data_IF_109914401020
#
_entry.id   IF_109914401020
#
_cell.length_a   1.000
_cell.length_b   1.000
_cell.length_c   1.000
_cell.angle_alpha   90.00
_cell.angle_beta   90.00
_cell.angle_gamma   90.00
#
_symmetry.space_group_name_H-M   'P 1'
#
loop_
_entity.id
_entity.type
_entity.pdbx_description
1 polymer ?
#
# COMPACT_ATOMS: atom_id res chain seq x y z
N UNK A 1 -14.84 21.27 2.82
CA UNK A 1 -15.35 19.94 3.32
C UNK A 1 -15.17 19.49 4.56
N UNK A 2 -15.82 18.91 5.16
CA UNK A 2 -15.36 18.34 6.72
C UNK A 2 -14.32 17.60 6.36
N UNK A 3 -13.64 17.85 7.15
CA UNK A 3 -11.81 17.25 7.60
C UNK A 3 -12.84 15.65 8.01
N UNK A 4 -11.80 14.92 6.81
CA UNK A 4 -12.50 13.61 6.88
C UNK A 4 -11.13 12.40 8.28
N UNK A 5 -12.20 11.77 9.18
CA UNK A 5 -11.30 11.13 9.88
C UNK A 5 -10.28 10.68 9.51
N UNK A 6 -8.84 10.55 9.89
CA UNK A 6 -7.94 10.26 9.75
C UNK A 6 -8.19 7.87 9.42
N UNK A 7 -7.28 7.89 8.48
CA UNK A 7 -7.79 6.06 8.50
C UNK A 7 -6.85 5.76 9.55
N UNK A 8 -7.15 5.02 10.12
CA UNK A 8 -6.63 4.42 11.39
C UNK A 8 -5.27 3.42 11.19
N UNK A 9 -4.58 3.41 11.62
CA UNK A 9 -3.29 2.67 11.26
C UNK A 9 -2.93 1.03 11.92
N UNK A 10 -3.08 0.63 11.42
CA UNK A 10 -3.16 -1.23 11.52
C UNK A 10 -1.62 -1.47 11.57
N UNK A 11 -1.95 -1.92 13.02
CA UNK A 11 -0.42 -2.39 13.36
C UNK A 11 -0.66 -4.01 14.03
N UNK A 12 0.59 -4.94 13.21
CA UNK A 12 0.40 -6.15 13.47
C UNK A 12 0.41 -6.30 14.91
N UNK A 13 0.02 -6.95 15.63
CA UNK A 13 0.20 -8.13 17.24
C UNK A 13 0.62 -8.86 16.81
N UNK A 14 1.54 -9.78 17.58
CA UNK A 14 1.74 -11.06 17.76
C UNK A 14 1.68 -11.61 19.39
N UNK A 15 0.86 -12.27 19.59
CA UNK A 15 0.62 -12.50 21.35
C UNK A 15 0.15 -13.65 21.41
N UNK A 16 0.26 -14.58 22.42
CA UNK A 16 -0.52 -15.77 22.25
C UNK A 16 -1.72 -15.50 22.78
N UNK A 17 -1.76 -13.99 24.26
CA UNK A 17 -2.96 -13.94 24.85
C UNK A 17 -3.98 -12.54 24.45
N UNK A 18 -5.14 -13.37 23.84
CA UNK A 18 -6.16 -12.98 23.58
C UNK A 18 -7.07 -11.64 24.42
N UNK A 19 -7.07 -12.18 25.84
CA UNK A 19 -7.47 -11.23 26.40
C UNK A 19 -6.66 -9.91 26.66
N UNK A 20 -4.99 -10.13 26.93
CA UNK A 20 -4.71 -8.99 26.60
C UNK A 20 -4.47 -7.98 25.36
N UNK A 21 -4.25 -8.63 24.19
CA UNK A 21 -4.58 -7.89 23.02
C UNK A 21 -5.90 -7.13 23.00
N UNK A 22 -7.08 -7.79 23.15
CA UNK A 22 -8.19 -7.12 23.53
C UNK A 22 -8.18 -5.64 24.49
N UNK A 23 -7.34 -5.99 25.76
CA UNK A 23 -6.95 -4.84 26.72
C UNK A 23 -6.65 -3.64 25.63
N UNK A 24 -5.57 -4.23 24.78
CA UNK A 24 -4.38 -2.97 24.18
C UNK A 24 -5.10 -2.52 23.18
N UNK A 25 -6.05 -3.45 22.09
CA UNK A 25 -6.91 -2.64 21.22
C UNK A 25 -7.35 -1.43 21.93
N UNK A 26 -8.15 -1.25 22.77
CA UNK A 26 -9.26 -0.67 23.56
C UNK A 26 -8.30 0.66 23.92
N UNK A 27 -7.12 0.53 23.97
CA UNK A 27 -6.23 1.73 24.73
C UNK A 27 -5.57 2.43 23.12
N UNK A 28 -5.42 1.34 22.01
CA UNK A 28 -4.69 1.61 20.65
C UNK A 28 -5.69 1.89 19.99
N UNK A 29 -7.08 2.60 19.96
CA UNK A 29 -8.35 3.13 18.97
C UNK A 29 -8.42 4.30 19.73
N UNK A 30 -7.84 4.78 21.10
CA UNK A 30 -7.72 5.96 20.99
C UNK A 30 -6.51 6.83 20.75
N UNK A 31 -5.55 5.98 19.91
CA UNK A 31 -4.32 7.05 19.48
C UNK A 31 -4.65 6.45 17.89
N UNK A 32 -6.02 6.05 17.16
CA UNK A 32 -6.11 5.44 15.61
C UNK A 32 -5.10 4.93 15.11
N UNK A 33 -5.41 3.77 16.24
CA UNK A 33 -4.73 2.50 15.80
C UNK A 33 -5.31 1.30 15.59
N UNK A 34 -5.14 0.54 14.87
CA UNK A 34 -6.18 -1.05 14.60
C UNK A 34 -5.38 -2.06 14.75
N UNK A 35 -5.06 -2.87 16.07
CA UNK A 35 -4.28 -4.02 16.27
C UNK A 35 -4.72 -5.28 15.28
N UNK A 36 -3.90 -5.33 14.65
CA UNK A 36 -4.15 -6.95 13.35
C UNK A 36 -3.87 -7.95 14.33
N UNK A 37 -4.48 -8.84 15.65
CA UNK A 37 -3.78 -9.45 15.72
C UNK A 37 -3.80 -10.71 15.08
N UNK A 38 -2.58 -11.95 15.95
CA UNK A 38 -1.84 -13.26 15.40
C UNK A 38 -1.52 -13.28 16.97
N UNK A 39 -2.23 -14.91 17.28
CA UNK A 39 -1.62 -15.92 18.32
C UNK A 39 -0.72 -16.90 18.11
N UNK A 40 0.31 -16.57 16.36
CA UNK A 40 1.64 -17.48 16.48
C UNK A 40 2.40 -16.54 15.41
N UNK A 41 3.82 -17.17 15.40
CA UNK A 41 4.39 -16.41 14.35
C UNK A 41 4.20 -16.83 13.01
N UNK A 42 3.55 -17.70 12.95
CA UNK A 42 3.09 -18.34 11.47
C UNK A 42 1.84 -17.66 11.08
N UNK A 43 0.60 -17.62 11.92
CA UNK A 43 -0.34 -16.87 11.93
C UNK A 43 -0.05 -15.36 11.81
N UNK A 44 0.87 -14.87 12.15
CA UNK A 44 1.64 -13.78 11.67
C UNK A 44 2.45 -13.27 10.73
N UNK A 45 2.79 -14.03 10.03
CA UNK A 45 3.37 -14.09 8.69
C UNK A 45 2.22 -14.43 7.38
N UNK A 46 1.12 -15.02 7.94
CA UNK A 46 -0.14 -15.09 6.94
C UNK A 46 -0.96 -14.16 6.77
N UNK A 47 -1.33 -14.09 7.87
CA UNK A 47 -1.74 -12.13 7.76
C UNK A 47 -0.47 -11.07 7.22
N UNK A 48 0.59 -10.49 7.45
CA UNK A 48 1.40 -9.65 7.01
C UNK A 48 1.34 -10.36 5.78
N UNK A 49 1.21 -11.42 4.81
CA UNK A 49 1.43 -11.53 3.78
C UNK A 49 -0.23 -11.53 2.67
N UNK A 50 -1.18 -12.01 3.99
CA UNK A 50 -2.20 -11.96 3.18
C UNK A 50 -3.20 -10.22 2.86
N UNK A 51 -4.25 -10.54 2.50
CA UNK A 51 -5.10 -8.84 2.19
C UNK A 51 -5.30 -7.80 3.34
N UNK A 52 -4.97 -8.89 4.44
CA UNK A 52 -5.33 -7.42 5.87
C UNK A 52 -3.98 -7.06 6.31
N UNK A 53 -2.69 -7.40 5.68
CA UNK A 53 -1.50 -6.89 5.99
C UNK A 53 -0.83 -6.09 4.92
N UNK A 54 -2.07 -6.09 3.66
CA UNK A 54 -1.56 -4.81 2.92
C UNK A 54 -1.41 -3.27 3.69
N UNK A 55 -2.01 -3.08 4.95
CA UNK A 55 -2.07 -1.26 5.29
C UNK A 55 -0.85 -1.65 6.85
N UNK A 56 -0.57 -2.50 6.87
CA UNK A 56 0.27 -2.65 8.38
C UNK A 56 1.52 -1.97 7.93
N UNK A 57 1.48 -0.99 9.18
CA UNK A 57 2.56 0.05 9.34
C UNK A 57 3.34 0.11 10.71
N UNK A 58 3.08 -1.07 11.48
CA UNK A 58 4.11 -1.46 12.44
C UNK A 58 3.89 -2.91 13.06
N UNK A 59 4.93 -3.15 13.83
CA UNK A 59 4.91 -4.59 14.29
C UNK A 59 4.96 -4.78 15.83
N UNK A 60 4.41 -5.16 16.86
CA UNK A 60 4.51 -5.92 18.34
C UNK A 60 4.59 -6.86 17.94
N UNK A 61 5.63 -7.63 18.69
CA UNK A 61 5.85 -8.95 19.06
C UNK A 61 6.02 -8.90 20.72
N UNK A 62 5.27 -10.02 21.23
CA UNK A 62 5.09 -10.66 22.63
C UNK A 62 7.04 -11.18 22.76
N UNK A 63 7.30 -10.72 23.75
CA UNK A 63 8.63 -11.43 24.70
C UNK A 63 8.51 -13.06 24.64
N UNK A 64 7.65 -13.25 24.70
CA UNK A 64 7.60 -15.61 24.67
C UNK A 64 6.49 -15.48 23.81
N UNK A 65 6.13 -16.15 22.57
CA UNK A 65 4.77 -16.25 22.06
C UNK A 65 5.15 -17.93 20.70
N UNK A 66 4.14 -18.45 20.94
CA UNK A 66 4.17 -19.37 19.84
C UNK A 66 4.59 -19.29 18.69
N UNK A 67 5.41 -19.88 17.91
CA UNK A 67 5.57 -19.98 16.84
C UNK A 67 4.66 -20.58 15.76
N UNK A 68 4.09 -21.93 15.82
CA UNK A 68 3.35 -22.47 14.79
C UNK A 68 1.58 -22.59 15.81
N UNK A 69 0.81 -22.43 14.89
CA UNK A 69 -0.85 -22.91 15.38
C UNK A 69 -1.29 -23.59 16.49
N UNK A 70 -0.18 -24.79 16.39
CA UNK A 70 -0.71 -25.77 17.35
C UNK A 70 0.23 -26.15 18.55
N UNK A 71 0.91 -24.88 18.54
CA UNK A 71 2.39 -25.34 19.75
C UNK A 71 1.69 -25.12 20.97
N UNK A 72 1.83 -25.73 21.93
CA UNK A 72 1.09 -25.71 23.12
C UNK A 72 1.95 -25.16 24.12
N UNK A 73 3.24 -25.02 24.08
CA UNK A 73 4.27 -24.34 24.90
C UNK A 73 4.90 -23.10 24.21
N UNK A 74 5.29 -21.90 24.71
CA UNK A 74 5.92 -20.94 23.82
C UNK A 74 7.65 -21.44 23.64
N UNK A 75 7.78 -20.92 22.46
CA UNK A 75 9.10 -21.34 21.62
C UNK A 75 10.24 -19.83 22.45
N UNK A 76 11.68 -20.35 23.04
CA UNK A 76 12.38 -19.32 23.24
C UNK A 76 13.29 -18.93 22.01
N UNK A 77 12.88 -19.34 20.78
CA UNK A 77 13.31 -18.88 19.78
C UNK A 77 12.70 -18.07 18.91
N UNK A 78 11.39 -17.87 19.47
CA UNK A 78 10.44 -16.83 18.76
C UNK A 78 10.67 -15.97 18.07
N UNK A 79 11.20 -14.96 19.24
CA UNK A 79 11.35 -13.40 18.77
C UNK A 79 12.60 -13.64 17.70
N UNK A 80 13.76 -14.48 18.07
CA UNK A 80 14.32 -14.52 16.69
C UNK A 80 13.98 -15.40 15.61
N UNK A 81 13.24 -15.75 15.44
CA UNK A 81 12.42 -16.68 14.11
C UNK A 81 11.41 -15.02 13.59
N UNK A 82 11.05 -14.28 14.62
CA UNK A 82 9.93 -13.56 13.87
C UNK A 82 11.19 -12.10 13.73
N UNK A 83 11.66 -11.36 14.44
CA UNK A 83 13.15 -10.48 14.17
C UNK A 83 13.43 -10.64 12.70
N UNK A 84 13.79 -11.84 12.46
CA UNK A 84 14.78 -12.58 11.26
C UNK A 84 13.50 -11.94 9.88
N UNK A 85 12.05 -12.83 9.95
CA UNK A 85 11.69 -12.72 9.24
C UNK A 85 11.42 -11.20 8.77
N UNK A 86 10.84 -10.58 9.65
CA UNK A 86 10.50 -8.94 9.98
C UNK A 86 11.41 -8.43 8.83
N UNK A 87 12.87 -8.14 9.30
CA UNK A 87 13.87 -8.03 9.16
C UNK A 87 14.26 -7.77 7.54
N UNK A 88 13.55 -9.07 6.96
CA UNK A 88 13.94 -9.81 5.30
C UNK A 88 12.71 -9.15 4.68
N UNK A 89 11.42 -9.47 5.38
CA UNK A 89 10.27 -9.06 4.76
C UNK A 89 9.64 -7.74 4.93
N UNK A 90 9.97 -7.38 5.36
CA UNK A 90 9.24 -5.83 5.98
C UNK A 90 10.38 -4.55 6.99
N UNK A 91 11.03 -4.30 6.47
CA UNK A 91 12.81 -4.07 7.58
C UNK A 91 12.37 -2.37 7.26
N UNK A 92 11.26 -1.77 6.59
CA UNK A 92 10.95 -0.58 6.70
C UNK A 92 9.96 -0.41 7.99
N UNK A 93 9.12 -1.05 8.48
CA UNK A 93 8.32 -1.07 9.47
C UNK A 93 9.09 -1.20 10.70
N UNK A 94 8.46 -0.34 11.28
CA UNK A 94 8.43 0.19 12.85
C UNK A 94 8.16 -1.60 13.46
N UNK A 95 8.94 -1.92 14.47
CA UNK A 95 9.43 -3.11 15.10
C UNK A 95 9.77 -2.96 16.29
N UNK A 96 8.55 -3.67 17.53
CA UNK A 96 9.16 -3.64 19.08
C UNK A 96 8.63 -4.77 19.59
N UNK A 97 9.48 -5.07 20.90
CA UNK A 97 9.49 -5.49 21.66
C UNK A 97 8.33 -5.53 22.74
N UNK A 98 7.06 -6.34 23.38
CA UNK A 98 6.89 -5.99 24.35
C UNK A 98 6.21 -7.27 25.12
N UNK A 99 7.02 -6.88 26.80
CA UNK A 99 7.20 -8.20 27.47
C UNK A 99 6.77 -8.22 29.20
N UNK A 100 5.67 -9.22 29.81
CA UNK A 100 5.36 -9.13 30.99
C UNK A 100 5.96 -9.51 31.90
N UNK A 101 7.49 -9.81 32.21
CA UNK A 101 8.16 -10.62 32.64
C UNK A 101 9.36 -9.89 32.85
N UNK A 102 9.88 -9.37 33.64
CA UNK A 102 10.90 -8.48 34.64
C UNK A 102 12.33 -8.76 33.99
N UNK A 103 12.57 -9.96 34.42
CA UNK A 103 14.40 -10.56 34.04
C UNK A 103 13.89 -10.78 32.12
N UNK A 104 12.91 -11.24 31.32
CA UNK A 104 13.46 -10.90 30.13
C UNK A 104 13.30 -9.80 29.09
N UNK A 105 12.17 -9.18 30.21
CA UNK A 105 12.74 -7.62 29.81
C UNK A 105 13.74 -7.10 29.88
N UNK A 106 14.56 -7.30 30.82
CA UNK A 106 16.35 -6.79 30.83
C UNK A 106 17.17 -7.81 29.93
N UNK A 107 16.96 -8.97 30.07
CA UNK A 107 17.72 -9.58 29.60
C UNK A 107 17.17 -9.25 27.60
N UNK A 108 16.47 -9.00 27.49
CA UNK A 108 15.98 -8.44 25.84
C UNK A 108 16.64 -6.79 25.52
N UNK A 109 16.14 -6.32 26.51
CA UNK A 109 16.94 -4.88 26.01
C UNK A 109 18.43 -4.79 26.14
N UNK A 110 18.99 -6.05 26.52
CA UNK A 110 20.44 -5.78 26.60
C UNK A 110 20.84 -6.54 25.57
N UNK A 111 19.87 -7.26 25.32
CA UNK A 111 20.41 -8.41 24.17
C UNK A 111 20.21 -7.69 22.53
N UNK A 112 18.96 -6.71 22.25
CA UNK A 112 18.49 -6.29 21.47
C UNK A 112 18.78 -4.77 21.55
N UNK A 113 19.68 -4.43 22.51
CA UNK A 113 20.34 -2.72 22.45
C UNK A 113 20.52 -2.43 21.14
N UNK A 114 20.18 -0.91 20.81
CA UNK A 114 19.99 -0.68 19.52
C UNK A 114 19.58 -1.32 17.99
N UNK A 115 18.92 -2.35 18.26
CA UNK A 115 18.61 -2.77 17.05
C UNK A 115 16.63 -2.52 17.04
N UNK A 116 16.18 -3.63 18.27
CA UNK A 116 14.75 -3.32 18.62
C UNK A 116 14.39 -3.18 19.99
N UNK A 117 13.39 -2.35 19.91
CA UNK A 117 13.22 -1.43 21.23
C UNK A 117 12.03 -2.50 22.22
N UNK A 118 12.54 -2.44 23.05
CA UNK A 118 11.42 -3.52 24.29
C UNK A 118 10.87 -2.98 25.06
N UNK A 119 9.76 -3.36 25.18
CA UNK A 119 8.56 -2.52 26.62
C UNK A 119 8.03 -3.41 27.33
N UNK A 120 7.77 -2.64 28.98
CA UNK A 120 6.90 -3.50 29.77
C UNK A 120 5.44 -3.76 29.76
N UNK A 121 4.98 -4.64 29.42
CA UNK A 121 3.22 -4.65 29.91
C UNK A 121 2.96 -4.02 30.88
N UNK A 122 2.00 -3.38 30.98
CA UNK A 122 1.41 -2.26 31.81
C UNK A 122 1.84 -1.53 32.34
N UNK A 123 3.10 -1.59 31.97
CA UNK A 123 4.11 -0.21 32.00
C UNK A 123 4.08 0.85 30.87
N UNK A 124 4.66 0.40 30.01
CA UNK A 124 5.30 1.36 29.22
C UNK A 124 4.43 1.29 27.76
N UNK A 125 3.21 0.91 27.47
CA UNK A 125 2.59 0.67 26.47
C UNK A 125 1.86 1.98 25.73
N UNK A 126 1.60 2.78 27.12
CA UNK A 126 0.82 4.01 26.10
C UNK A 126 2.25 4.73 25.25
N UNK A 127 3.42 4.90 25.69
CA UNK A 127 5.15 5.23 25.68
C UNK A 127 5.16 4.46 23.97
N UNK A 128 5.25 2.68 24.11
CA UNK A 128 5.00 2.33 22.88
C UNK A 128 4.19 2.52 21.54
N UNK A 129 2.95 2.15 22.02
CA UNK A 129 1.99 2.95 20.63
C UNK A 129 2.16 4.10 20.25
N UNK A 130 2.51 5.69 21.19
CA UNK A 130 2.60 6.72 20.57
C UNK A 130 4.29 6.83 19.95
N UNK A 131 5.19 6.25 20.44
CA UNK A 131 6.06 5.75 19.57
C UNK A 131 5.93 4.84 18.12
N UNK A 132 5.55 4.29 17.99
CA UNK A 132 5.01 3.60 16.94
C UNK A 132 3.74 4.38 16.11
N UNK A 133 3.17 4.76 16.57
CA UNK A 133 2.28 6.01 15.74
C UNK A 133 3.36 6.96 14.99
N UNK A 134 4.65 7.41 15.78
CA UNK A 134 4.82 8.52 15.38
C UNK A 134 6.41 7.89 13.82
N UNK A 135 6.59 6.88 14.17
CA UNK A 135 7.81 6.30 13.53
C UNK A 135 6.98 6.01 12.05
N UNK A 136 5.64 4.83 12.05
CA UNK A 136 4.55 4.92 11.03
C UNK A 136 4.60 6.02 10.38
N UNK A 137 4.19 7.14 11.10
CA UNK A 137 3.66 8.43 10.37
C UNK A 137 5.23 8.92 9.63
N UNK A 138 6.19 7.99 9.38
CA UNK A 138 7.17 8.69 8.44
C UNK A 138 7.48 8.00 7.45
N UNK A 139 6.62 6.89 7.39
CA UNK A 139 6.62 5.70 6.33
C UNK A 139 6.09 6.58 4.96
N UNK A 140 6.89 6.58 4.07
CA UNK A 140 6.34 7.21 2.45
C UNK A 140 5.82 6.87 2.23
N UNK A 141 5.56 5.55 2.13
CA UNK A 141 4.25 5.37 1.47
C UNK A 141 2.87 5.88 2.13
N UNK A 142 2.89 5.55 3.48
CA UNK A 142 1.48 6.22 4.37
C UNK A 142 1.65 7.34 4.40
N UNK A 143 2.19 8.60 3.71
CA UNK A 143 2.12 10.16 3.68
C UNK A 143 1.49 9.99 1.90
N UNK A 144 1.74 9.21 1.34
CA UNK A 144 1.43 9.10 -0.29
C UNK A 144 -0.11 8.84 -0.11
N UNK A 145 -0.40 7.46 0.70
CA UNK A 145 -2.41 6.88 0.40
C UNK A 145 -2.74 8.02 1.40
N UNK A 146 -2.25 8.62 2.64
CA UNK A 146 -2.92 9.52 3.41
C UNK A 146 -3.28 10.97 2.55
N UNK A 147 -2.13 11.09 1.72
CA UNK A 147 -2.66 12.83 0.80
C UNK A 147 -3.53 12.55 -0.25
N UNK A 148 -3.41 11.35 -0.88
CA UNK A 148 -4.40 10.50 -1.79
C UNK A 148 -5.42 9.94 -1.83
N UNK A 149 -5.77 9.93 -0.51
CA UNK A 149 -6.77 8.83 0.45
C UNK A 149 -8.08 8.81 -1.00
N UNK A 150 -8.77 9.46 -1.42
CA UNK A 150 -9.86 9.25 -2.07
C UNK A 150 -9.12 8.16 -3.44
N UNK A 151 -8.09 8.50 -3.67
CA UNK A 151 -7.83 7.44 -4.86
C UNK A 151 -7.54 6.21 -4.39
N UNK A 152 -6.75 5.82 -3.51
CA UNK A 152 -6.57 4.46 -2.71
C UNK A 152 -7.65 3.86 -1.91
N UNK A 153 -8.65 4.59 -1.86
CA UNK A 153 -9.79 3.77 -0.81
C UNK A 153 -10.51 2.66 -2.02
N UNK A 154 -10.44 1.52 -1.47
CA UNK A 154 -10.56 0.58 -2.39
C UNK A 154 -9.90 0.29 -3.74
N UNK A 155 -9.06 1.28 -4.06
CA UNK A 155 -8.38 0.53 -4.72
C UNK A 155 -7.72 -0.57 -5.48
N UNK A 156 -7.22 -1.28 -4.36
CA UNK A 156 -6.87 -2.49 -3.66
C UNK A 156 -7.41 -3.58 -4.86
N UNK A 157 -8.99 -3.27 -4.02
CA UNK A 157 -10.12 -4.41 -4.35
C UNK A 157 -10.62 -4.59 -5.60
N UNK A 158 -10.64 -3.23 -6.69
CA UNK A 158 -10.66 -2.92 -7.78
C UNK A 158 -10.09 -3.48 -8.85
N UNK A 159 -8.46 -3.07 -9.15
CA UNK A 159 -7.44 -3.11 -9.29
C UNK A 159 -6.33 -3.79 -9.00
N UNK A 160 -6.43 -4.35 -8.07
CA UNK A 160 -5.59 -5.55 -7.27
C UNK A 160 -4.38 -4.56 -6.20
N UNK A 161 -3.62 -5.79 -5.49
CA UNK A 161 -2.15 -5.53 -4.46
C UNK A 161 -1.12 -4.41 -5.72
N UNK A 162 -1.27 -5.69 -6.71
CA UNK A 162 -0.01 -5.05 -7.81
C UNK A 162 0.32 -3.20 -8.31
N UNK A 163 -1.37 -3.40 -8.56
CA UNK A 163 -2.07 -2.13 -8.78
C UNK A 163 -1.49 -0.55 -8.14
N UNK A 164 -1.90 -0.96 -7.09
CA UNK A 164 -2.04 0.06 -5.88
C UNK A 164 -0.38 0.29 -5.59
N UNK A 165 0.68 -0.34 -5.45
CA UNK A 165 1.73 -0.41 -5.31
C UNK A 165 2.59 -0.29 -6.60
N UNK A 166 2.02 -0.19 -7.65
CA UNK A 166 2.70 0.57 -8.84
C UNK A 166 2.37 2.45 -8.72
N UNK A 167 1.09 2.54 -8.58
CA UNK A 167 0.89 3.61 -7.86
C UNK A 167 1.05 4.36 -6.87
N UNK A 168 1.58 3.94 -6.00
CA UNK A 168 2.87 4.08 -5.38
C UNK A 168 3.52 4.73 -5.50
N UNK A 169 4.60 3.74 -5.69
CA UNK A 169 5.49 4.04 -6.41
C UNK A 169 5.75 4.85 -7.71
N UNK A 170 4.88 5.11 -8.64
CA UNK A 170 4.71 6.24 -9.93
C UNK A 170 4.50 7.55 -8.70
N UNK A 171 4.07 7.49 -7.55
CA UNK A 171 3.44 8.80 -7.23
C UNK A 171 5.03 9.02 -6.29
N UNK A 172 6.02 8.24 -5.60
CA UNK A 172 7.24 8.56 -5.05
C UNK A 172 8.56 9.08 -6.22
N UNK A 173 8.48 8.51 -7.24
CA UNK A 173 8.87 8.45 -8.40
C UNK A 173 8.88 10.37 -9.59
N UNK A 174 7.78 10.01 -8.67
CA UNK A 174 7.13 11.60 -10.07
C UNK A 174 8.22 12.42 -10.27
N UNK A 175 9.01 12.80 -8.91
CA UNK A 175 9.51 14.18 -8.87
C UNK A 175 10.91 13.98 -9.56
N UNK A 176 11.36 12.40 -10.49
CA UNK A 176 12.68 12.23 -10.05
C UNK A 176 13.44 12.88 -11.52
N UNK A 177 14.41 13.79 -11.52
CA UNK A 177 15.21 13.78 -12.73
C UNK A 177 15.75 12.99 -13.83
N UNK A 178 15.33 11.39 -12.95
CA UNK A 178 16.72 10.74 -14.07
C UNK A 178 15.46 9.59 -14.68
N UNK A 179 16.56 9.62 -15.59
CA UNK A 179 15.77 9.26 -17.13
C UNK A 179 15.19 7.97 -17.61
N UNK A 180 16.12 6.56 -16.94
CA UNK A 180 15.42 5.41 -16.51
C UNK A 180 14.24 5.59 -15.41
N UNK A 181 14.47 6.43 -14.22
CA UNK A 181 13.02 6.35 -13.28
C UNK A 181 11.52 6.93 -13.82
N UNK A 182 11.84 7.96 -15.48
CA UNK A 182 10.99 8.75 -15.76
C UNK A 182 10.21 7.79 -16.92
N UNK A 183 10.97 7.27 -17.48
CA UNK A 183 10.67 6.12 -18.42
C UNK A 183 10.44 4.85 -17.88
N UNK A 184 10.31 4.49 -16.51
CA UNK A 184 10.20 3.38 -16.32
C UNK A 184 8.44 3.87 -14.96
N UNK A 185 8.50 4.92 -14.95
CA UNK A 185 7.41 5.22 -14.32
C UNK A 185 6.29 6.09 -15.15
N UNK A 186 6.28 6.25 -16.10
CA UNK A 186 5.49 6.59 -17.64
C UNK A 186 4.69 5.27 -18.35
N UNK A 187 5.91 4.16 -18.54
CA UNK A 187 5.37 2.62 -18.58
C UNK A 187 4.11 1.96 -17.58
N UNK A 188 4.64 2.34 -15.91
CA UNK A 188 3.93 1.77 -14.51
C UNK A 188 2.38 2.64 -15.37
N UNK A 189 2.66 3.72 -15.14
CA UNK A 189 0.91 4.96 -15.48
C UNK A 189 0.55 4.40 -16.87
N UNK A 190 1.39 3.54 -17.38
CA UNK A 190 0.58 2.96 -19.22
C UNK A 190 -0.09 2.01 -18.47
N UNK A 191 0.59 0.67 -18.17
CA UNK A 191 -0.08 -0.34 -17.44
C UNK A 191 -1.66 -0.35 -16.31
N UNK A 192 -1.24 1.05 -15.67
CA UNK A 192 -2.00 1.14 -14.99
C UNK A 192 -3.52 2.08 -15.20
N UNK A 193 -3.20 2.52 -16.82
CA UNK A 193 -4.52 3.01 -17.45
C UNK A 193 -5.57 1.77 -18.23
N UNK A 194 -4.29 0.82 -18.28
CA UNK A 194 -4.93 -0.01 -19.04
C UNK A 194 -5.55 -1.19 -17.98
N UNK A 195 -5.23 -1.58 -16.87
CA UNK A 195 -6.18 -2.06 -16.02
C UNK A 195 -7.26 -1.55 -15.54
N UNK A 196 -7.46 -0.19 -15.78
CA UNK A 196 -8.74 0.47 -15.58
C UNK A 196 -10.39 -0.09 -16.58
N UNK A 197 -9.04 -0.12 -17.55
CA UNK A 197 -10.23 -0.57 -19.21
C UNK A 197 -10.61 -1.90 -18.79
N UNK A 198 -9.75 -2.55 -18.55
CA UNK A 198 -9.68 -4.34 -18.23
C UNK A 198 -11.13 -4.26 -16.94
N UNK A 199 -10.78 -3.37 -15.72
CA UNK A 199 -11.52 -3.46 -14.79
C UNK A 199 -13.15 -3.34 -15.17
N UNK A 200 -13.11 -1.88 -15.94
CA UNK A 200 -14.37 -1.23 -16.35
C UNK A 200 -14.89 -2.52 -17.26
N UNK A 201 -14.36 -4.00 -18.26
CA UNK A 201 -14.88 -4.45 -18.64
C UNK A 201 -15.72 -5.35 -18.33
N UNK A 202 -14.75 -5.99 -16.86
CA UNK A 202 -15.06 -6.71 -16.43
C UNK A 202 -16.65 -6.89 -15.51
N UNK A 203 -16.64 -5.40 -15.02
CA UNK A 203 -17.73 -4.77 -14.39
C UNK A 203 -18.49 -4.64 -15.77
N UNK A 204 -18.59 -4.43 -16.59
CA UNK A 204 -19.59 -4.14 -17.66
C UNK A 204 -19.23 -4.35 -18.58
N UNK A 205 -19.45 -6.13 -19.68
CA UNK A 205 -19.33 -5.74 -20.62
C UNK A 205 -19.82 -5.28 -22.35
N UNK A 206 -21.04 -4.38 -21.47
CA UNK A 206 -21.56 -3.40 -22.69
C UNK A 206 -21.22 -2.20 -22.66
N UNK A 207 -20.23 -1.63 -21.75
CA UNK A 207 -19.38 -0.24 -21.46
C UNK A 207 -18.15 -0.55 -22.22
N UNK A 208 -17.69 -1.72 -22.26
CA UNK A 208 -16.06 -1.94 -22.80
C UNK A 208 -16.23 -3.33 -23.41
N UNK A 209 -16.50 -3.60 -24.75
CA UNK A 209 -16.32 -4.65 -25.65
C UNK A 209 -15.31 -5.15 -25.42
N UNK A 210 -15.44 -6.89 -24.97
CA UNK A 210 -14.42 -7.95 -24.95
C UNK A 210 -13.08 -7.28 -26.19
N UNK A 211 -13.46 -7.16 -27.73
CA UNK A 211 -12.85 -6.92 -28.65
C UNK A 211 -11.53 -5.63 -28.19
N UNK A 212 -12.21 -4.72 -27.54
CA UNK A 212 -11.23 -3.84 -27.03
C UNK A 212 -10.22 -3.86 -25.90
N UNK A 213 -10.42 -5.03 -25.20
CA UNK A 213 -9.60 -5.45 -24.07
C UNK A 213 -8.99 -6.86 -24.72
N UNK A 214 -8.91 -6.78 -25.51
CA UNK A 214 -8.69 -8.71 -25.82
C UNK A 214 -7.38 -8.34 -26.71
N UNK A 215 -6.03 -9.36 -25.76
CA UNK A 215 -4.36 -8.84 -26.47
C UNK A 215 -4.26 -7.42 -26.14
N UNK A 216 -3.38 -6.76 -27.18
CA UNK A 216 -2.86 -5.06 -26.83
C UNK A 216 -4.24 -4.37 -26.36
N UNK A 217 -4.11 -3.64 -25.56
CA UNK A 217 -5.59 -2.88 -25.14
C UNK A 217 -5.24 -1.70 -26.13
N UNK A 218 -6.48 -1.33 -26.98
CA UNK A 218 -6.66 -0.57 -28.05
C UNK A 218 -7.27 1.08 -27.50
N UNK A 219 -6.57 1.67 -26.27
CA UNK A 219 -7.19 3.28 -25.76
C UNK A 219 -7.57 3.94 -26.28
N UNK A 220 -6.76 3.86 -27.81
CA UNK A 220 -7.35 4.98 -28.51
C UNK A 220 -8.73 4.44 -28.85
N UNK A 221 -9.47 3.09 -29.14
CA UNK A 221 -10.69 2.75 -29.75
C UNK A 221 -11.32 3.09 -28.27
N UNK A 222 -10.87 2.51 -27.07
CA UNK A 222 -11.87 2.52 -25.89
C UNK A 222 -12.45 4.26 -25.88
N UNK A 223 -11.48 4.82 -25.72
CA UNK A 223 -12.02 6.76 -24.73
C UNK A 223 -12.74 7.00 -26.03
N UNK A 224 -12.69 6.32 -27.57
CA UNK A 224 -13.75 6.56 -28.55
C UNK A 224 -14.87 5.95 -28.33
N UNK A 225 -15.21 5.03 -28.43
CA UNK A 225 -16.05 4.00 -28.25
C UNK A 225 -17.20 4.42 -26.61
N UNK A 226 -16.43 4.69 -25.32
CA UNK A 226 -16.98 5.85 -24.49
C UNK A 226 -17.98 6.55 -24.50
N UNK A 227 -16.80 7.54 -25.65
CA UNK A 227 -17.83 8.82 -26.10
C UNK A 227 -18.37 8.65 -26.66
N UNK A 228 -18.49 8.10 -28.11
CA UNK A 228 -19.65 7.44 -28.60
C UNK A 228 -20.86 7.29 -28.05
N UNK A 229 -20.71 6.30 -27.03
CA UNK A 229 -21.88 5.66 -25.93
C UNK A 229 -22.39 6.56 -24.98
N UNK A 230 -21.57 7.65 -24.80
CA UNK A 230 -21.93 9.03 -24.12
C UNK A 230 -21.27 8.58 -22.14
N UNK A 231 -21.25 7.69 -22.57
CA UNK A 231 -20.29 7.69 -20.95
C UNK A 231 -19.25 8.53 -20.84
N UNK A 232 -18.40 8.97 -21.41
CA UNK A 232 -17.40 10.08 -21.05
C UNK A 232 -17.98 11.38 -22.44
N UNK A 233 -17.73 12.29 -21.77
CA UNK A 233 -17.74 13.68 -22.65
C UNK A 233 -16.66 14.15 -23.78
N UNK A 234 -16.88 14.48 -25.00
CA UNK A 234 -15.61 14.65 -25.67
C UNK A 234 -14.71 15.79 -25.35
N UNK A 235 -13.69 15.68 -25.53
CA UNK A 235 -12.99 17.25 -25.24
C UNK A 235 -13.32 17.45 -23.49
N UNK A 236 -13.79 16.82 -22.42
CA UNK A 236 -13.60 16.88 -21.37
C UNK A 236 -12.70 16.43 -20.70
N UNK A 237 -12.62 16.31 -19.18
CA UNK A 237 -11.61 16.01 -18.34
C UNK A 237 -11.17 14.56 -18.55
N UNK A 238 -11.83 13.32 -18.46
CA UNK A 238 -11.88 12.44 -18.99
C UNK A 238 -11.46 11.80 -20.08
N UNK A 239 -11.97 12.16 -21.04
CA UNK A 239 -11.49 12.84 -22.27
C UNK A 239 -9.95 12.88 -22.52
N UNK A 240 -9.87 14.12 -22.41
CA UNK A 240 -8.64 14.64 -22.56
C UNK A 240 -7.53 13.88 -21.47
N UNK A 241 -7.63 13.61 -20.41
CA UNK A 241 -6.66 13.01 -19.32
C UNK A 241 -6.77 11.51 -20.08
N UNK A 242 -7.51 10.17 -20.65
CA UNK A 242 -7.18 9.18 -20.98
C UNK A 242 -6.61 8.98 -22.30
N UNK A 243 -6.54 10.09 -23.41
CA UNK A 243 -6.07 10.66 -24.23
C UNK A 243 -4.38 11.16 -23.80
N UNK A 244 -4.04 11.95 -22.85
CA UNK A 244 -2.70 12.82 -22.53
C UNK A 244 -2.21 11.65 -21.84
N UNK A 245 -2.38 10.76 -21.08
CA UNK A 245 -2.02 9.30 -20.39
C UNK A 245 -1.67 8.11 -21.62
N UNK A 246 -2.61 8.31 -22.38
CA UNK A 246 -1.56 7.59 -23.69
C UNK A 246 -1.05 7.76 -24.46
N UNK A 247 -1.18 9.17 -25.22
CA UNK A 247 0.17 9.53 -25.63
C UNK A 247 1.47 9.69 -25.13
N UNK A 248 1.69 10.05 -24.35
CA UNK A 248 2.53 10.40 -23.47
C UNK A 248 3.17 9.32 -23.18
N UNK A 249 2.71 8.15 -22.91
CA UNK A 249 2.97 6.88 -22.07
C UNK A 249 3.79 5.96 -23.13
N UNK A 250 2.79 6.20 -24.37
CA UNK A 250 2.93 5.55 -25.51
C UNK A 250 4.29 5.65 -26.45
N UNK A 251 4.60 7.02 -26.37
CA UNK A 251 5.63 7.46 -27.09
C UNK A 251 6.65 7.74 -26.54
N UNK A 252 6.60 7.75 -25.10
CA UNK A 252 7.92 7.81 -24.13
C UNK A 252 8.56 6.38 -23.32
N UNK A 253 7.60 5.69 -23.28
CA UNK A 253 7.52 4.45 -22.54
C UNK A 253 7.65 3.06 -22.77
N UNK A 254 6.47 2.90 -23.79
CA UNK A 254 5.88 1.40 -24.14
C UNK A 254 6.28 1.10 -25.38
N UNK A 255 6.50 1.98 -26.47
CA UNK A 255 6.25 1.43 -28.01
C UNK A 255 7.54 2.12 -28.49
N UNK A 256 8.14 2.52 -28.15
CA UNK A 256 10.07 3.07 -28.85
C UNK A 256 11.08 3.22 -28.08
N UNK A 257 12.01 2.16 -28.00
CA UNK A 257 13.22 3.30 -27.56
C UNK A 257 13.99 4.20 -28.28
N UNK A 258 13.00 5.54 -28.04
CA UNK A 258 13.76 6.80 -28.55
C UNK A 258 15.30 7.10 -27.74
N UNK A 259 16.31 6.74 -28.22
CA UNK A 259 17.30 7.28 -28.45
C UNK A 259 17.14 8.93 -28.47
N UNK A 260 16.95 9.78 -27.80
CA UNK A 260 17.08 11.01 -28.08
C UNK A 260 16.05 11.53 -28.78
N UNK A 261 14.11 11.43 -28.34
CA UNK A 261 13.55 12.67 -28.28
C UNK A 261 13.71 14.12 -28.18
N UNK A 262 13.20 14.73 -29.66
CA UNK A 262 13.38 16.67 -29.82
C UNK A 262 12.71 17.01 -28.74
N UNK A 263 12.21 16.71 -27.61
CA UNK A 263 12.01 17.10 -26.70
C UNK A 263 11.45 15.90 -25.48
N UNK A 264 12.86 15.62 -24.70
CA UNK A 264 12.44 14.32 -23.89
C UNK A 264 11.59 15.07 -22.75
N UNK A 265 10.80 13.73 -22.05
CA UNK A 265 9.94 13.69 -20.64
C UNK A 265 10.85 14.30 -19.98
N UNK A 266 10.12 15.33 -18.81
CA UNK A 266 11.13 15.68 -17.42
C UNK A 266 10.20 15.24 -16.11
N UNK A 267 10.49 15.41 -15.18
CA UNK A 267 9.80 15.18 -13.88
C UNK A 267 8.08 16.18 -14.23
N UNK A 268 8.61 16.99 -14.53
CA UNK A 268 6.94 18.05 -14.74
C UNK A 268 5.94 16.89 -16.06
N UNK A 269 6.67 16.19 -16.65
CA UNK A 269 5.34 15.83 -17.74
C UNK A 269 5.15 14.12 -16.97
N UNK A 270 6.07 13.64 -16.22
CA UNK A 270 5.59 12.58 -15.17
C UNK A 270 4.32 12.94 -14.28
N UNK A 271 4.24 13.71 -13.55
CA UNK A 271 3.51 14.61 -12.71
C UNK A 271 2.21 15.05 -13.17
N UNK A 272 2.01 15.78 -14.61
CA UNK A 272 0.90 15.95 -15.33
C UNK A 272 0.32 14.56 -15.79
N UNK A 273 0.63 13.45 -15.95
CA UNK A 273 0.20 12.32 -16.25
C UNK A 273 -0.14 11.70 -15.28
N UNK A 274 0.54 11.42 -14.26
CA UNK A 274 0.71 11.06 -13.29
C UNK A 274 -0.90 11.64 -12.44
N UNK A 275 -1.35 12.80 -12.38
CA UNK A 275 -2.23 13.24 -11.71
C UNK A 275 -3.64 13.07 -12.81
N UNK A 276 -3.10 13.42 -13.91
CA UNK A 276 -4.27 12.85 -14.88
C UNK A 276 -4.72 11.45 -14.59
N UNK A 277 -3.99 10.51 -14.48
CA UNK A 277 -4.33 9.13 -13.86
C UNK A 277 -5.25 9.42 -12.84
N UNK A 278 -4.65 9.89 -11.87
CA UNK A 278 -5.38 10.42 -10.37
C UNK A 278 -6.90 10.55 -10.65
N UNK A 279 -7.04 11.29 -11.44
CA UNK A 279 -8.68 12.14 -11.93
C UNK A 279 -9.18 10.65 -12.53
N UNK A 280 -8.44 9.89 -13.90
CA UNK A 280 -8.94 9.01 -14.39
C UNK A 280 -9.49 7.44 -13.16
N UNK A 281 -8.76 7.33 -12.14
CA UNK A 281 -9.09 6.51 -11.39
C UNK A 281 -10.51 6.69 -10.36
N UNK A 282 -9.99 8.18 -10.06
CA UNK A 282 -11.28 8.58 -9.60
C UNK A 282 -13.06 8.42 -10.48
N UNK A 283 -12.68 8.85 -11.97
CA UNK A 283 -13.70 8.67 -12.35
C UNK A 283 -14.19 6.73 -12.38
N UNK A 284 -13.14 6.17 -12.59
CA UNK A 284 -12.95 4.88 -12.92
C UNK A 284 -14.25 3.81 -11.79
N UNK A 285 -13.63 4.56 -10.42
CA UNK A 285 -14.12 4.66 -9.03
C UNK A 285 -16.17 4.58 -9.03
N UNK A 286 -16.49 5.77 -10.15
CA UNK A 286 -17.82 6.10 -10.49
C UNK A 286 -18.64 5.15 -10.73
N UNK A 287 -18.03 3.91 -11.69
CA UNK A 287 -18.80 2.68 -12.16
C UNK A 287 -19.08 1.38 -11.32
N UNK A 288 -18.18 1.99 -10.50
CA UNK A 288 -17.54 0.44 -9.79
C UNK A 288 -18.18 0.80 -7.97
N UNK A 289 -19.37 0.84 -7.57
CA UNK A 289 -19.62 1.01 -6.19
C UNK A 289 -19.30 -0.10 -4.53
#
# INVERSE_FOLDING_TARGET
MPARDPMPLTILIIDDSTPYVESLNRDAQRHTIRLLHARSLEEGRELHGGREGRGIAGIILDGKCLKEKGQEVPDNSFLGAAIKYFGEKAPHLPLVVLTGETDLYRNLSDLYAGTVRVYSKGRDEKEMLRQLLDEAKQLEWLKIVRQYQEVFEGLADRLGVDAEQELISSLMQMGSDDQTVIRNTLISLRRLQERIFIALHKADPGLIPAHLVSGEINVVSIYKHLAERGAIERYKIVDRFSELVYKVTSDNGAHTPFQNPKYPPTKYTVQAVTFALLDLILWFKSFLP
#
